data_IF_823167944045
#
_entry.id   IF_823167944045
#
_cell.length_a   1.000
_cell.length_b   1.000
_cell.length_c   1.000
_cell.angle_alpha   90.00
_cell.angle_beta   90.00
_cell.angle_gamma   90.00
#
_symmetry.space_group_name_H-M   'P 1'
#
loop_
_entity.id
_entity.type
_entity.pdbx_description
1 polymer ?
#
# COMPACT_ATOMS: atom_id res chain seq x y z
N UNK A 1 -1.12 7.03 12.31
CA UNK A 1 -1.72 7.58 11.48
C UNK A 1 -2.49 6.16 10.36
N UNK A 2 -3.37 6.69 9.72
CA UNK A 2 -3.94 5.99 8.98
C UNK A 2 -3.36 5.62 7.65
N UNK A 3 -3.82 4.55 6.81
CA UNK A 3 -3.23 3.93 5.84
C UNK A 3 -3.86 5.08 4.82
N UNK A 4 -5.29 4.88 5.04
CA UNK A 4 -6.04 5.92 4.25
C UNK A 4 -5.70 7.68 4.29
N UNK A 5 -4.56 8.41 4.93
CA UNK A 5 -4.49 9.64 5.02
C UNK A 5 -3.32 9.62 4.03
N UNK A 6 -2.54 8.48 3.70
CA UNK A 6 -1.27 8.63 2.92
C UNK A 6 -1.59 8.88 1.18
N UNK A 7 -0.94 9.45 0.65
CA UNK A 7 -1.10 9.75 -1.18
C UNK A 7 0.60 8.95 -1.09
N UNK A 8 -0.15 7.80 -1.79
CA UNK A 8 0.88 7.08 -2.69
C UNK A 8 1.78 7.01 -3.59
N UNK A 9 3.11 7.46 -3.97
CA UNK A 9 3.81 7.71 -5.65
C UNK A 9 4.10 6.86 -5.80
N UNK A 10 4.57 5.90 -5.31
CA UNK A 10 5.32 4.45 -5.42
C UNK A 10 4.98 3.18 -4.68
N UNK A 11 4.74 2.08 -5.35
CA UNK A 11 4.18 0.74 -4.83
C UNK A 11 5.63 0.31 -5.38
N UNK A 12 6.20 -1.09 -4.38
CA UNK A 12 7.37 -1.84 -4.36
C UNK A 12 7.13 -3.31 -4.03
N UNK A 13 6.75 -4.14 -5.19
CA UNK A 13 6.73 -5.39 -4.79
C UNK A 13 7.97 -6.13 -4.94
N UNK A 14 8.24 -7.22 -4.26
CA UNK A 14 9.06 -8.31 -4.42
C UNK A 14 9.32 -8.57 -6.10
N UNK A 15 8.76 -8.07 -7.33
CA UNK A 15 9.20 -8.24 -8.37
C UNK A 15 9.18 -7.07 -9.08
N UNK A 16 9.24 -5.94 -8.62
CA UNK A 16 9.49 -5.02 -9.19
C UNK A 16 8.33 -3.77 -8.74
N UNK A 17 8.94 -2.47 -9.13
CA UNK A 17 8.72 -1.00 -8.37
C UNK A 17 7.41 0.00 -9.34
N UNK A 18 6.63 -0.18 -9.06
CA UNK A 18 5.49 0.72 -10.03
C UNK A 18 5.12 1.89 -9.79
N UNK A 19 5.84 2.71 -10.54
CA UNK A 19 5.72 4.29 -10.33
C UNK A 19 4.17 4.70 -10.42
N UNK A 20 4.11 5.27 -9.75
CA UNK A 20 2.13 6.08 -9.73
C UNK A 20 2.40 7.31 -10.92
N UNK A 21 1.86 7.33 -11.87
CA UNK A 21 2.09 9.21 -12.84
C UNK A 21 1.21 9.84 -11.98
N UNK A 22 0.62 10.14 -10.85
CA UNK A 22 -0.15 10.74 -9.77
C UNK A 22 0.27 10.47 -8.38
N UNK A 23 -0.18 11.34 -7.23
CA UNK A 23 0.08 10.37 -5.65
C UNK A 23 -1.46 10.21 -5.88
N UNK A 24 -1.84 8.88 -5.30
CA UNK A 24 -2.67 8.12 -5.57
C UNK A 24 -3.39 7.42 -3.91
N UNK A 25 -4.67 8.44 -3.23
CA UNK A 25 -5.24 8.00 -2.28
C UNK A 25 -5.39 6.75 -1.93
N UNK A 26 -5.15 5.76 -0.56
CA UNK A 26 -5.57 4.63 0.02
C UNK A 26 -7.01 4.71 0.26
N UNK A 27 -7.68 3.88 -0.68
CA UNK A 27 -9.28 3.99 -0.40
C UNK A 27 -9.60 2.47 0.34
N UNK A 28 -10.08 2.81 1.53
CA UNK A 28 -10.83 1.34 2.22
C UNK A 28 -12.45 0.76 1.41
N UNK A 29 -12.39 -0.16 1.12
CA UNK A 29 -13.79 -0.41 0.55
C UNK A 29 -13.59 -2.12 1.56
N UNK A 30 -13.69 -2.04 2.81
CA UNK A 30 -14.06 -2.95 3.81
C UNK A 30 -13.14 -3.75 4.14
N UNK A 31 -13.05 -5.03 3.40
CA UNK A 31 -12.14 -5.80 3.35
C UNK A 31 -10.90 -5.71 2.46
N UNK A 32 -10.62 -5.08 1.81
CA UNK A 32 -9.88 -4.46 0.71
C UNK A 32 -9.26 -2.86 0.84
N UNK A 33 -8.21 -2.78 1.20
CA UNK A 33 -7.36 -1.69 0.65
C UNK A 33 -7.63 -1.14 -0.81
N UNK A 34 -7.51 -0.45 -1.52
CA UNK A 34 -7.22 -0.10 -3.27
C UNK A 34 -6.61 1.19 -3.19
N UNK A 35 -5.41 1.20 -4.23
CA UNK A 35 -4.52 2.12 -4.00
C UNK A 35 -4.40 2.53 -6.35
N UNK A 36 -4.94 3.53 -6.57
CA UNK A 36 -4.54 3.79 -8.26
C UNK A 36 -5.45 2.74 -9.11
N UNK A 37 -6.52 2.56 -8.56
CA UNK A 37 -8.17 1.59 -9.13
C UNK A 37 -7.50 0.19 -9.50
N UNK A 38 -6.30 -0.17 -9.47
CA UNK A 38 -5.58 -1.26 -9.91
C UNK A 38 -4.78 -2.18 -9.11
N UNK A 39 -4.40 -1.57 -7.83
CA UNK A 39 -3.78 -2.12 -6.90
C UNK A 39 -4.28 -2.54 -5.40
N UNK A 40 -4.65 -3.72 -5.44
CA UNK A 40 -5.68 -4.27 -4.37
C UNK A 40 -5.45 -5.10 -3.55
N UNK A 41 -5.29 -5.01 -1.89
CA UNK A 41 -4.67 -5.52 -1.00
C UNK A 41 -5.82 -5.84 -0.03
N UNK A 42 -5.63 -7.26 0.42
CA UNK A 42 -6.87 -8.27 0.86
C UNK A 42 -5.82 -7.95 2.12
N UNK A 43 -7.04 -7.50 3.12
CA UNK A 43 -6.68 -7.24 4.87
C UNK A 43 -6.65 -7.81 5.57
N UNK A 44 -7.38 -9.30 5.33
CA UNK A 44 -7.59 -10.60 5.65
C UNK A 44 -5.59 -11.47 5.15
N UNK A 45 -4.95 -10.73 4.25
CA UNK A 45 -3.65 -11.67 4.09
C UNK A 45 -2.22 -10.71 4.96
N UNK A 46 -2.83 -9.52 5.10
CA UNK A 46 -1.91 -8.27 6.26
C UNK A 46 -1.76 -8.89 7.53
N UNK A 47 -0.32 -9.27 7.48
CA UNK A 47 0.34 -9.54 9.03
C UNK A 47 0.84 -8.43 9.80
N UNK A 48 1.19 -7.18 9.42
CA UNK A 48 1.77 -6.26 10.12
C UNK A 48 1.82 -5.16 8.90
N UNK A 49 1.75 -3.92 9.85
CA UNK A 49 2.09 -2.55 8.58
C UNK A 49 2.59 -1.57 9.89
N UNK A 50 3.92 -1.16 8.93
CA UNK A 50 4.74 -0.42 9.70
C UNK A 50 4.87 1.24 8.69
N UNK A 51 4.94 2.19 9.39
CA UNK A 51 4.92 3.22 8.99
C UNK A 51 5.96 4.20 9.61
N UNK A 52 6.73 4.94 8.60
CA UNK A 52 7.54 5.81 8.48
C UNK A 52 7.40 7.15 8.07
N UNK A 53 7.96 7.96 8.41
CA UNK A 53 7.64 9.32 7.00
C UNK A 53 7.38 9.61 6.52
N UNK A 54 8.02 8.99 5.33
CA UNK A 54 8.30 8.51 3.87
C UNK A 54 7.39 7.08 3.39
N UNK A 55 7.26 5.99 4.15
CA UNK A 55 7.12 5.04 3.33
C UNK A 55 6.43 4.35 4.61
N UNK A 56 5.30 3.44 4.09
CA UNK A 56 4.49 2.35 4.48
C UNK A 56 5.16 1.17 3.99
N UNK A 57 5.27 0.19 5.19
CA UNK A 57 5.48 -1.42 4.75
C UNK A 57 4.41 -2.22 5.20
N UNK A 58 3.68 -2.62 4.45
CA UNK A 58 3.19 -3.80 4.65
C UNK A 58 3.31 -5.37 4.10
N UNK A 59 3.30 -5.90 5.44
CA UNK A 59 3.68 -7.30 5.56
C UNK A 59 2.35 -8.42 5.52
N UNK A 60 2.47 -8.97 4.08
CA UNK A 60 1.17 -10.16 4.00
C UNK A 60 2.04 -11.34 4.15
N UNK A 61 1.05 -12.12 4.49
CA UNK A 61 1.45 -13.65 4.57
C UNK A 61 2.31 -14.09 3.49
N UNK A 62 2.07 -13.60 1.87
CA UNK A 62 2.58 -14.13 1.09
C UNK A 62 3.61 -13.20 -0.05
N UNK A 63 4.10 -11.94 0.90
CA UNK A 63 4.92 -11.50 -0.01
C UNK A 63 5.19 -9.73 0.94
N UNK A 64 5.91 -8.69 0.94
CA UNK A 64 6.03 -8.03 1.70
C UNK A 64 5.88 -6.91 0.58
N UNK A 65 5.20 -5.59 0.72
CA UNK A 65 5.15 -4.34 -0.28
C UNK A 65 5.23 -3.35 0.13
N UNK A 66 5.81 -2.22 0.09
CA UNK A 66 6.26 -0.82 0.03
C UNK A 66 5.88 0.13 -0.86
N UNK A 67 5.07 0.75 0.09
CA UNK A 67 4.41 2.55 -0.36
C UNK A 67 5.18 2.94 0.15
N UNK A 68 5.54 4.09 -0.94
CA UNK A 68 5.98 5.27 -1.02
C UNK A 68 5.04 6.64 -0.92
N UNK A 69 5.22 7.49 0.24
CA UNK A 69 4.12 8.70 0.52
C UNK A 69 4.71 10.18 -0.62
#
# INVERSE_FOLDING_TARGET
MNLTDNKVKEIRYPHGTYRLGEAAEVIDEGSFYRIDGTHIFDKHKIVDVQMDENRVEIHMKDKDVVLIV
#
